data_IF_275739942523
#
_entry.id   IF_275739942523
#
_cell.length_a   1.000
_cell.length_b   1.000
_cell.length_c   1.000
_cell.angle_alpha   90.00
_cell.angle_beta   90.00
_cell.angle_gamma   90.00
#
_symmetry.space_group_name_H-M   'P 1'
#
loop_
_entity.id
_entity.type
_entity.pdbx_description
1 polymer ?
#
# COMPACT_ATOMS: atom_id res chain seq x y z
N UNK A 1 14.82 11.07 21.29
CA UNK A 1 13.58 10.75 21.76
C UNK A 1 12.26 11.92 20.49
N UNK A 2 12.75 12.88 19.62
CA UNK A 2 12.00 14.18 19.13
C UNK A 2 11.53 13.03 18.10
N UNK A 3 12.00 12.13 17.50
CA UNK A 3 11.52 10.93 15.96
C UNK A 3 10.38 10.25 16.28
N UNK A 4 9.95 9.45 17.55
CA UNK A 4 8.64 9.18 17.72
C UNK A 4 7.43 9.59 17.93
N UNK A 5 7.49 10.75 18.50
CA UNK A 5 6.10 11.64 18.39
C UNK A 5 6.11 12.49 17.20
N UNK A 6 7.05 12.63 16.13
CA UNK A 6 6.59 13.37 14.78
C UNK A 6 6.46 11.92 14.10
N UNK A 7 7.12 11.10 13.97
CA UNK A 7 6.69 9.87 13.41
C UNK A 7 5.12 9.17 13.24
N UNK A 8 4.58 9.55 14.64
CA UNK A 8 3.07 9.17 15.00
C UNK A 8 2.50 10.24 14.65
N UNK A 9 2.67 11.70 14.30
CA UNK A 9 1.81 12.74 13.82
C UNK A 9 1.58 12.40 12.23
N UNK A 10 3.05 12.05 11.86
CA UNK A 10 3.00 11.85 10.08
C UNK A 10 2.49 10.56 9.73
N UNK A 11 2.12 9.58 10.26
CA UNK A 11 1.18 8.41 10.07
C UNK A 11 0.03 8.71 10.40
N UNK A 12 -0.80 9.05 11.69
CA UNK A 12 -1.74 10.10 11.91
C UNK A 12 -2.63 10.92 10.65
N UNK A 13 -1.78 11.78 10.10
CA UNK A 13 -2.00 12.47 8.80
C UNK A 13 -1.95 11.66 8.02
N UNK A 14 -1.24 10.47 7.57
CA UNK A 14 -1.22 10.12 6.48
C UNK A 14 -2.34 9.34 6.48
N UNK A 15 -2.66 8.52 7.45
CA UNK A 15 -3.74 7.91 7.54
C UNK A 15 -5.42 8.23 7.23
N UNK A 16 -5.79 9.46 7.75
CA UNK A 16 -6.58 10.35 8.36
C UNK A 16 -6.72 10.94 6.85
N UNK A 17 -5.84 11.38 6.00
CA UNK A 17 -6.13 12.01 4.83
C UNK A 17 -6.28 10.98 3.82
N UNK A 18 -7.63 11.10 2.99
CA UNK A 18 -8.23 9.76 2.09
C UNK A 18 -7.08 9.92 0.97
N UNK A 19 -6.58 8.79 0.89
CA UNK A 19 -6.14 8.58 -0.50
C UNK A 19 -6.46 8.91 -2.12
N UNK A 20 -6.11 8.94 -2.72
CA UNK A 20 -6.33 9.59 -4.19
C UNK A 20 -7.08 8.37 -5.00
N UNK A 21 -7.13 6.77 -4.35
CA UNK A 21 -8.30 5.87 -4.47
C UNK A 21 -9.25 6.13 -3.86
N UNK A 22 -9.48 6.25 -2.52
CA UNK A 22 -10.46 6.98 -1.83
C UNK A 22 -11.40 7.56 -2.81
N UNK A 23 -11.07 9.23 -2.39
CA UNK A 23 -11.29 10.24 -3.11
C UNK A 23 -11.83 10.14 -4.55
N UNK A 24 -10.95 9.62 -5.72
CA UNK A 24 -11.51 9.00 -7.08
C UNK A 24 -12.81 7.81 -6.71
N UNK A 25 -12.88 6.77 -5.64
CA UNK A 25 -13.79 6.45 -5.99
C UNK A 25 -15.20 6.68 -5.24
N UNK A 26 -15.19 7.88 -4.49
CA UNK A 26 -16.10 8.63 -3.73
C UNK A 26 -16.94 9.95 -5.10
N UNK A 27 -15.36 10.48 -5.84
CA UNK A 27 -15.62 11.15 -6.79
C UNK A 27 -16.58 10.47 -7.62
N UNK A 28 -15.86 9.20 -8.85
CA UNK A 28 -16.98 8.23 -9.81
C UNK A 28 -18.31 7.85 -9.13
N UNK A 29 -17.90 7.17 -7.52
CA UNK A 29 -19.90 7.18 -6.98
C UNK A 29 -20.59 8.31 -7.17
N UNK A 30 -20.49 9.48 -6.43
CA UNK A 30 -20.93 10.36 -6.77
C UNK A 30 -21.64 11.11 -7.53
N UNK A 31 -20.69 11.22 -8.92
CA UNK A 31 -21.00 11.35 -10.41
C UNK A 31 -21.72 10.57 -11.34
N UNK A 32 -21.35 9.64 -11.15
CA UNK A 32 -22.16 8.48 -12.40
C UNK A 32 -22.84 7.11 -11.55
N UNK A 33 -23.19 7.51 -9.95
CA UNK A 33 -24.26 6.38 -9.96
C UNK A 33 -23.66 5.20 -9.00
N UNK A 34 -23.95 4.35 -8.41
CA UNK A 34 -24.21 3.35 -7.89
C UNK A 34 -23.15 2.21 -9.14
N UNK A 35 -23.68 1.65 -9.75
CA UNK A 35 -23.19 0.66 -10.72
C UNK A 35 -21.81 0.84 -11.29
N UNK A 36 -21.15 2.02 -11.24
CA UNK A 36 -20.39 2.70 -12.49
C UNK A 36 -19.11 2.80 -11.44
N UNK A 37 -19.89 3.25 -9.78
CA UNK A 37 -19.19 2.83 -8.85
C UNK A 37 -18.55 1.77 -8.43
N UNK A 38 -19.48 0.81 -7.89
CA UNK A 38 -18.70 -0.70 -7.93
C UNK A 38 -17.81 -1.04 -9.10
N UNK A 39 -17.85 -1.13 -10.29
CA UNK A 39 -16.97 -1.40 -11.50
C UNK A 39 -15.58 -0.49 -11.05
N UNK A 40 -15.64 0.41 -11.16
CA UNK A 40 -14.50 1.51 -10.73
C UNK A 40 -14.19 0.84 -9.54
N UNK A 41 -14.58 0.88 -7.90
CA UNK A 41 -14.17 -0.17 -6.87
C UNK A 41 -13.62 -1.93 -6.81
N UNK A 42 -14.16 -2.31 -7.88
CA UNK A 42 -13.84 -3.61 -8.19
C UNK A 42 -12.41 -3.50 -8.66
N UNK A 43 -12.44 -2.70 -9.76
CA UNK A 43 -11.03 -2.36 -10.78
C UNK A 43 -10.15 -1.96 -10.06
N UNK A 44 -10.18 -0.76 -8.78
CA UNK A 44 -9.27 -0.24 -8.16
C UNK A 44 -8.70 -1.36 -7.12
N UNK A 45 -9.42 -2.31 -6.49
CA UNK A 45 -9.21 -3.24 -5.57
C UNK A 45 -8.32 -4.83 -6.63
N UNK A 46 -8.71 -4.70 -7.77
CA UNK A 46 -8.09 -5.57 -8.15
C UNK A 46 -6.47 -5.83 -8.60
N UNK A 47 -6.67 -4.29 -9.49
CA UNK A 47 -4.96 -3.65 -9.80
C UNK A 47 -4.81 -3.31 -8.50
N UNK A 48 -4.69 -3.29 -7.44
CA UNK A 48 -3.93 -3.09 -5.73
C UNK A 48 -3.56 -4.44 -5.75
N UNK A 49 -4.42 -5.73 -5.87
CA UNK A 49 -4.07 -7.03 -5.63
C UNK A 49 -3.19 -7.65 -6.78
N UNK A 50 -2.87 -7.21 -7.56
CA UNK A 50 -2.04 -7.59 -8.82
C UNK A 50 -1.01 -6.38 -8.84
N UNK A 51 -0.84 -5.62 -8.40
CA UNK A 51 0.29 -4.57 -7.84
C UNK A 51 1.23 -5.23 -6.46
N UNK A 52 0.40 -5.37 -5.23
CA UNK A 52 0.96 -5.98 -4.49
C UNK A 52 1.74 -7.78 -4.76
N UNK A 53 1.12 -8.84 -5.84
CA UNK A 53 1.70 -9.62 -6.15
C UNK A 53 2.83 -9.24 -6.81
N UNK A 54 2.66 -8.58 -7.86
CA UNK A 54 3.99 -8.17 -8.53
C UNK A 54 5.03 -7.54 -7.67
N UNK A 55 4.73 -6.21 -6.87
CA UNK A 55 6.07 -5.72 -6.23
C UNK A 55 6.69 -7.49 -4.52
N UNK A 56 5.44 -8.40 -4.37
CA UNK A 56 5.76 -9.46 -3.74
C UNK A 56 6.70 -10.33 -4.22
N UNK A 57 6.21 -10.76 -5.33
CA UNK A 57 7.16 -11.56 -6.55
C UNK A 57 8.41 -11.24 -7.09
N UNK A 58 8.79 -9.39 -6.97
CA UNK A 58 9.85 -9.05 -7.68
C UNK A 58 10.93 -8.84 -6.34
N UNK A 59 10.59 -8.68 -5.45
CA UNK A 59 11.02 -8.65 -3.71
C UNK A 59 11.37 -9.81 -3.64
N UNK A 60 10.69 -11.05 -3.62
CA UNK A 60 11.14 -12.45 -3.20
C UNK A 60 12.52 -12.65 -4.34
N UNK A 61 12.19 -12.37 -5.78
CA UNK A 61 13.63 -12.80 -6.70
C UNK A 61 14.57 -12.06 -6.43
N UNK A 62 14.80 -10.90 -5.85
CA UNK A 62 15.65 -9.83 -5.54
C UNK A 62 16.55 -10.61 -3.89
N UNK A 63 15.69 -11.18 -3.61
CA UNK A 63 15.99 -12.02 -2.21
C UNK A 63 16.54 -13.05 -2.44
N UNK A 64 16.20 -13.63 -3.23
CA UNK A 64 16.97 -15.28 -3.60
C UNK A 64 18.31 -14.83 -4.55
N UNK A 65 18.30 -13.63 -5.08
CA UNK A 65 19.38 -13.38 -5.70
C UNK A 65 20.82 -13.01 -4.98
N UNK A 66 20.50 -12.31 -4.19
CA UNK A 66 21.42 -11.95 -2.79
C UNK A 66 21.06 -12.00 -1.82
N UNK A 67 21.49 -13.83 -0.89
CA UNK A 67 21.45 -14.56 0.37
C UNK A 67 22.08 -13.40 1.68
N UNK A 68 23.39 -12.78 1.41
CA UNK A 68 23.22 -12.10 2.09
C UNK A 68 22.41 -10.86 2.22
N UNK A 69 21.35 -10.10 2.02
CA UNK A 69 20.43 -9.46 2.28
C UNK A 69 19.66 -9.82 2.78
N UNK A 70 18.95 -11.09 2.10
CA UNK A 70 17.90 -11.45 2.93
C UNK A 70 18.52 -12.13 4.35
N UNK A 71 19.83 -12.63 4.38
CA UNK A 71 19.56 -12.90 6.24
C UNK A 71 20.09 -11.33 6.94
N UNK A 72 20.98 -10.71 6.29
CA UNK A 72 20.93 -9.45 6.74
C UNK A 72 19.17 -8.53 7.48
N UNK A 73 18.53 -8.82 6.34
CA UNK A 73 16.97 -7.97 6.60
C UNK A 73 16.23 -9.23 7.63
N UNK A 74 16.68 -10.73 7.94
CA UNK A 74 15.62 -11.37 8.50
C UNK A 74 16.48 -11.24 10.15
N UNK A 75 17.85 -11.09 10.33
CA UNK A 75 18.01 -10.51 11.28
C UNK A 75 17.87 -9.28 12.14
N UNK A 76 17.38 -8.66 11.51
CA UNK A 76 16.71 -7.14 12.16
C UNK A 76 15.53 -7.22 12.25
N UNK A 77 15.11 -8.42 11.96
CA UNK A 77 13.38 -8.71 11.52
C UNK A 77 12.98 -8.98 12.90
N UNK A 78 13.77 -10.28 13.74
CA UNK A 78 13.71 -10.95 14.41
C UNK A 78 14.19 -9.94 16.03
N UNK A 79 14.76 -9.04 15.90
CA UNK A 79 15.30 -8.06 17.10
C UNK A 79 14.17 -6.71 17.44
#
# INVERSE_FOLDING_TARGET
>A
MAGMGAFVLAVFFLLITPGPGVLSAAGVGAGYGFRPGLAYVSGLFTGNMVVALAVISGMAAVLELYPALRFALFAVSTT
#
